data_IF_869077335318
#
_entry.id   IF_869077335318
#
_cell.length_a   1.000
_cell.length_b   1.000
_cell.length_c   1.000
_cell.angle_alpha   90.00
_cell.angle_beta   90.00
_cell.angle_gamma   90.00
#
_symmetry.space_group_name_H-M   'P 1'
#
loop_
_entity.id
_entity.type
_entity.pdbx_description
1 polymer ?
#
# COMPACT_ATOMS: atom_id res chain seq x y z
N UNK A 1 -4.62 13.33 -50.64
CA UNK A 1 -4.89 12.19 -50.03
C UNK A 1 -4.56 11.59 -50.52
N UNK A 2 -3.72 10.05 -50.16
CA UNK A 2 -2.97 9.20 -50.83
C UNK A 2 -4.05 8.16 -50.73
N UNK A 3 -5.18 7.61 -51.72
CA UNK A 3 -6.36 6.50 -51.40
C UNK A 3 -5.98 5.27 -51.54
N UNK A 4 -4.61 4.99 -51.33
CA UNK A 4 -4.27 3.54 -51.24
C UNK A 4 -3.44 2.90 -49.88
N UNK A 5 -4.07 3.73 -48.61
CA UNK A 5 -4.35 3.10 -47.16
C UNK A 5 -5.48 3.51 -46.40
N UNK A 6 -6.47 2.53 -46.30
CA UNK A 6 -7.28 2.51 -45.35
C UNK A 6 -7.20 2.87 -44.21
N UNK A 7 -6.96 4.39 -43.55
CA UNK A 7 -6.20 4.65 -42.38
C UNK A 7 -7.19 3.71 -41.07
N UNK A 8 -6.89 2.69 -40.28
CA UNK A 8 -7.59 2.33 -39.56
C UNK A 8 -8.03 3.77 -38.28
N UNK A 9 -8.79 4.37 -37.77
CA UNK A 9 -8.99 5.45 -36.62
C UNK A 9 -8.56 5.08 -35.39
N UNK A 10 -8.19 3.78 -35.46
CA UNK A 10 -7.21 2.79 -33.84
C UNK A 10 -6.17 4.18 -33.19
N UNK A 11 -6.05 3.85 -32.40
CA UNK A 11 -4.61 4.11 -31.08
C UNK A 11 -3.40 3.32 -31.60
N UNK A 12 -2.23 3.70 -31.92
CA UNK A 12 -1.19 2.54 -31.90
C UNK A 12 -1.58 1.50 -30.72
N UNK A 13 -0.78 0.56 -31.16
CA UNK A 13 -0.82 -0.30 -29.75
C UNK A 13 0.91 -0.34 -29.83
N UNK A 14 1.55 -1.17 -28.29
CA UNK A 14 2.60 -1.42 -28.24
C UNK A 14 3.24 -2.07 -29.32
N UNK A 15 3.08 -3.17 -29.90
CA UNK A 15 3.16 -4.34 -30.98
C UNK A 15 3.62 -3.51 -32.37
N UNK A 16 2.72 -2.00 -32.29
CA UNK A 16 3.10 -1.34 -33.71
C UNK A 16 3.80 -0.09 -33.32
N UNK A 17 4.17 0.22 -31.65
CA UNK A 17 5.37 0.74 -31.87
C UNK A 17 6.48 0.23 -31.65
N UNK A 18 6.77 -1.42 -31.31
CA UNK A 18 7.74 -2.00 -31.57
C UNK A 18 8.30 -2.12 -32.46
N UNK A 19 7.02 -2.39 -34.13
CA UNK A 19 7.22 -2.03 -35.44
C UNK A 19 8.49 -0.61 -35.82
N UNK A 20 7.57 0.37 -35.54
CA UNK A 20 8.07 1.34 -35.44
C UNK A 20 9.50 1.36 -35.23
N UNK A 21 9.61 1.10 -33.94
CA UNK A 21 11.23 1.13 -33.67
C UNK A 21 12.35 0.40 -34.54
N UNK A 22 11.78 -1.06 -34.72
CA UNK A 22 12.48 -2.03 -35.47
C UNK A 22 12.68 -0.99 -37.06
N UNK A 23 11.78 -0.97 -37.51
CA UNK A 23 11.83 -0.24 -38.46
C UNK A 23 12.63 0.83 -39.27
N UNK A 24 12.87 1.86 -37.75
CA UNK A 24 13.29 2.63 -37.85
C UNK A 24 14.94 2.45 -37.33
N UNK A 25 15.16 1.54 -37.00
CA UNK A 25 16.56 0.76 -36.60
C UNK A 25 17.13 0.29 -37.95
N UNK A 26 16.36 -0.23 -39.20
CA UNK A 26 16.79 -0.32 -39.91
C UNK A 26 16.53 0.30 -41.17
N UNK A 27 16.39 1.86 -40.93
CA UNK A 27 16.37 2.74 -41.66
C UNK A 27 15.07 2.41 -42.66
N UNK A 28 13.95 2.33 -42.32
CA UNK A 28 12.80 2.48 -43.46
C UNK A 28 12.18 3.75 -43.13
N UNK A 29 11.72 4.31 -44.50
CA UNK A 29 10.92 5.18 -44.33
C UNK A 29 9.52 5.42 -44.13
N UNK A 30 9.42 6.40 -43.38
CA UNK A 30 7.52 6.60 -42.81
C UNK A 30 6.66 5.89 -43.42
N UNK A 31 6.75 6.12 -44.68
CA UNK A 31 5.98 5.63 -45.87
C UNK A 31 5.36 4.02 -46.02
N UNK A 32 6.82 3.85 -45.83
CA UNK A 32 7.18 2.11 -45.68
C UNK A 32 6.26 1.44 -44.51
N UNK A 33 6.74 1.88 -43.61
CA UNK A 33 6.12 1.76 -42.08
C UNK A 33 4.50 1.98 -41.88
N UNK A 34 4.32 3.16 -42.26
CA UNK A 34 2.93 3.41 -42.69
C UNK A 34 2.08 2.37 -43.53
N UNK A 35 2.38 2.11 -44.61
CA UNK A 35 1.80 1.15 -45.60
C UNK A 35 1.60 -0.58 -44.22
N UNK A 36 2.47 -0.51 -43.91
CA UNK A 36 2.85 -1.80 -43.39
C UNK A 36 1.65 -1.71 -41.91
N UNK A 37 1.30 -0.93 -41.35
CA UNK A 37 0.73 -0.74 -40.11
C UNK A 37 -0.94 0.12 -40.76
N UNK A 38 -0.95 -0.15 -42.21
CA UNK A 38 -2.02 0.49 -42.54
C UNK A 38 -2.72 1.92 -41.72
N UNK A 39 -1.40 2.50 -41.62
CA UNK A 39 -1.72 4.02 -41.14
C UNK A 39 -1.68 4.87 -42.07
N UNK A 40 -1.57 6.35 -41.98
CA UNK A 40 -1.43 7.41 -42.62
C UNK A 40 0.12 8.02 -41.98
N UNK A 41 0.93 8.39 -43.38
CA UNK A 41 2.72 8.33 -43.09
C UNK A 41 2.90 9.80 -41.72
N UNK A 42 1.69 10.36 -41.90
CA UNK A 42 1.42 11.55 -40.94
C UNK A 42 1.53 11.07 -39.42
N UNK A 43 0.79 9.92 -39.35
CA UNK A 43 0.30 8.98 -38.01
C UNK A 43 1.83 9.11 -37.51
N UNK A 44 3.01 8.25 -38.36
CA UNK A 44 4.10 7.78 -37.92
C UNK A 44 5.28 8.82 -37.74
N UNK A 45 4.81 10.05 -38.24
CA UNK A 45 5.76 11.24 -38.08
C UNK A 45 5.48 11.99 -36.70
N UNK A 46 4.23 11.87 -36.47
CA UNK A 46 3.58 12.77 -35.05
C UNK A 46 4.19 11.86 -34.40
N UNK A 47 3.93 10.49 -33.99
CA UNK A 47 4.02 9.63 -32.90
C UNK A 47 5.72 9.58 -32.74
N UNK A 48 6.76 9.52 -33.83
CA UNK A 48 8.09 9.87 -33.66
C UNK A 48 8.36 10.88 -32.74
N UNK A 49 7.93 12.19 -33.79
CA UNK A 49 8.35 13.93 -33.00
C UNK A 49 7.85 13.86 -31.64
N UNK A 50 6.56 13.22 -30.86
CA UNK A 50 6.39 13.51 -29.73
C UNK A 50 6.49 12.59 -28.88
N UNK A 51 7.33 11.52 -29.81
CA UNK A 51 7.67 10.45 -28.47
C UNK A 51 9.37 10.03 -27.97
N UNK A 52 9.96 10.66 -29.22
CA UNK A 52 11.06 10.74 -29.22
C UNK A 52 12.25 11.36 -27.62
N UNK A 53 12.75 10.37 -27.51
CA UNK A 53 14.16 10.60 -26.03
C UNK A 53 14.81 11.80 -26.42
N UNK A 54 15.13 12.40 -25.73
CA UNK A 54 16.08 13.14 -25.84
C UNK A 54 16.91 13.15 -25.08
N UNK A 55 18.36 12.75 -25.51
CA UNK A 55 19.22 12.14 -24.79
C UNK A 55 20.92 13.31 -25.09
N UNK A 56 21.18 13.42 -24.20
CA UNK A 56 22.46 14.84 -24.09
C UNK A 56 24.03 13.63 -23.73
N UNK A 57 25.33 14.02 -24.81
CA UNK A 57 25.84 13.32 -25.07
C UNK A 57 27.37 14.16 -25.27
N UNK A 58 28.06 14.66 -24.49
CA UNK A 58 29.13 15.36 -24.82
C UNK A 58 30.41 15.00 -25.11
N UNK A 59 31.00 15.35 -26.69
CA UNK A 59 32.32 14.86 -27.21
C UNK A 59 32.75 16.11 -27.65
N UNK A 60 32.88 16.78 -26.48
CA UNK A 60 34.65 18.36 -26.72
C UNK A 60 35.72 17.63 -26.66
N UNK A 61 36.63 18.76 -26.39
CA UNK A 61 37.51 18.47 -26.52
C UNK A 61 38.13 18.00 -24.80
N UNK A 62 39.23 17.63 -24.65
CA UNK A 62 40.03 16.74 -23.47
C UNK A 62 39.42 18.39 -22.25
N UNK A 63 39.83 19.04 -22.72
CA UNK A 63 39.68 20.25 -21.59
C UNK A 63 38.30 20.53 -21.82
N UNK A 64 37.20 20.71 -22.79
CA UNK A 64 36.20 21.09 -22.14
C UNK A 64 35.07 20.08 -23.03
N UNK A 65 34.87 19.18 -22.71
CA UNK A 65 33.85 17.99 -22.65
C UNK A 65 32.45 18.61 -23.08
N UNK A 66 32.42 19.47 -22.85
CA UNK A 66 30.66 20.40 -23.07
C UNK A 66 30.47 20.90 -24.23
N UNK A 67 31.52 21.62 -24.47
CA UNK A 67 31.37 22.42 -26.07
C UNK A 67 31.06 21.79 -26.76
N UNK A 68 29.98 22.23 -27.35
CA UNK A 68 29.31 21.80 -28.13
C UNK A 68 29.19 22.80 -29.74
N UNK A 69 29.66 23.94 -29.91
CA UNK A 69 30.07 24.87 -31.07
C UNK A 69 30.85 24.10 -32.25
N UNK A 70 30.04 24.56 -33.07
CA UNK A 70 30.77 23.68 -34.79
C UNK A 70 32.36 23.88 -34.69
N UNK A 71 32.85 25.08 -33.70
CA UNK A 71 34.19 25.41 -33.78
C UNK A 71 35.06 25.03 -33.02
N UNK A 72 34.73 24.27 -32.06
CA UNK A 72 34.90 23.51 -30.96
C UNK A 72 36.41 22.90 -30.88
N UNK A 73 36.50 22.32 -32.21
CA UNK A 73 37.95 21.96 -32.39
C UNK A 73 39.18 22.97 -32.63
N UNK A 74 38.69 24.22 -33.00
CA UNK A 74 39.92 25.01 -33.74
C UNK A 74 39.87 26.72 -33.59
N UNK A 75 38.79 26.94 -32.89
CA UNK A 75 38.66 28.28 -32.56
C UNK A 75 39.99 28.54 -31.68
N UNK A 76 40.77 30.10 -32.24
CA UNK A 76 41.70 30.56 -31.61
C UNK A 76 41.21 31.74 -30.87
N UNK A 77 40.05 31.82 -31.02
CA UNK A 77 40.11 33.25 -30.14
C UNK A 77 40.21 33.47 -28.52
N UNK A 78 40.71 34.26 -28.08
CA UNK A 78 40.87 34.14 -26.65
C UNK A 78 39.43 35.23 -26.26
N UNK A 79 39.44 35.67 -24.93
CA UNK A 79 38.33 36.48 -24.45
C UNK A 79 36.72 36.04 -25.18
N UNK A 80 36.53 35.20 -25.09
CA UNK A 80 35.00 34.55 -25.64
C UNK A 80 33.80 35.59 -25.40
N UNK A 81 34.19 35.67 -23.73
CA UNK A 81 32.81 36.06 -22.66
C UNK A 81 33.32 37.44 -22.72
N UNK A 82 33.85 38.21 -23.13
CA UNK A 82 34.36 39.67 -23.79
C UNK A 82 33.85 40.60 -22.56
N UNK A 83 35.02 39.85 -21.56
CA UNK A 83 34.74 40.88 -19.75
C UNK A 83 35.71 41.92 -20.28
N UNK A 84 35.83 42.40 -19.01
CA UNK A 84 36.20 43.98 -18.99
C UNK A 84 37.80 43.26 -18.17
N UNK A 85 37.88 42.30 -17.88
CA UNK A 85 39.39 41.78 -17.51
C UNK A 85 39.44 40.82 -18.38
N UNK A 86 40.56 41.03 -19.54
CA UNK A 86 41.00 40.12 -20.42
C UNK A 86 41.01 38.72 -20.18
N UNK A 87 40.67 37.81 -20.18
CA UNK A 87 40.61 36.06 -20.32
C UNK A 87 41.51 35.92 -20.94
N UNK A 88 42.45 34.95 -21.56
CA UNK A 88 43.42 34.77 -21.51
C UNK A 88 42.95 32.95 -22.55
N UNK A 89 41.99 32.28 -21.91
CA UNK A 89 41.74 31.11 -22.13
C UNK A 89 41.12 31.31 -23.63
N UNK A 90 41.83 30.29 -24.23
CA UNK A 90 41.18 29.87 -26.04
C UNK A 90 40.15 29.45 -25.51
N UNK A 91 39.10 29.75 -26.83
CA UNK A 91 37.74 29.65 -26.52
C UNK A 91 37.14 28.18 -27.02
N UNK A 92 37.92 27.49 -27.42
CA UNK A 92 38.19 26.01 -27.01
C UNK A 92 37.96 25.32 -26.35
N UNK A 93 38.71 25.60 -24.87
CA UNK A 93 38.94 25.11 -23.90
C UNK A 93 38.22 26.40 -22.54
N UNK A 94 37.39 26.99 -22.94
CA UNK A 94 36.76 27.74 -22.46
C UNK A 94 35.29 27.05 -22.30
N UNK A 95 35.31 26.75 -20.25
CA UNK A 95 34.07 26.23 -20.09
C UNK A 95 32.98 26.54 -20.36
N UNK A 96 32.94 27.90 -20.18
CA UNK A 96 31.01 28.56 -20.73
C UNK A 96 30.69 28.99 -21.96
N UNK A 97 31.76 28.52 -22.80
CA UNK A 97 31.87 29.09 -24.14
C UNK A 97 30.64 29.06 -24.68
N UNK A 98 29.64 27.99 -24.26
CA UNK A 98 28.34 27.52 -24.88
C UNK A 98 26.96 28.86 -23.94
N UNK A 99 27.32 29.64 -23.40
CA UNK A 99 26.72 30.33 -22.79
C UNK A 99 27.19 32.18 -23.44
N UNK A 100 28.47 32.10 -23.28
CA UNK A 100 29.01 33.54 -23.33
C UNK A 100 29.83 33.89 -24.59
N UNK A 101 30.15 33.03 -25.69
CA UNK A 101 30.31 33.10 -27.09
C UNK A 101 29.44 34.38 -27.70
N UNK A 102 29.82 35.23 -27.81
CA UNK A 102 28.74 36.18 -29.04
C UNK A 102 29.30 34.91 -30.49
N UNK A 103 29.64 34.43 -30.64
CA UNK A 103 30.10 33.80 -32.04
C UNK A 103 29.75 32.08 -31.63
N UNK A 104 29.36 32.00 -30.84
CA UNK A 104 28.46 30.54 -30.45
C UNK A 104 27.86 30.09 -31.69
N UNK A 105 27.74 28.73 -32.36
CA UNK A 105 27.55 28.26 -33.62
C UNK A 105 26.95 26.54 -32.87
N UNK A 106 25.62 26.81 -32.33
CA UNK A 106 25.25 24.70 -31.78
C UNK A 106 25.76 24.47 -33.13
N UNK A 107 26.31 23.06 -33.08
CA UNK A 107 26.73 22.38 -33.81
C UNK A 107 25.08 21.01 -34.17
N UNK A 108 24.58 21.12 -34.95
CA UNK A 108 23.54 20.41 -35.17
C UNK A 108 23.57 19.25 -36.68
N UNK A 109 22.39 18.06 -36.56
CA UNK A 109 22.54 17.00 -37.43
C UNK A 109 21.49 17.43 -38.25
N UNK A 110 21.37 17.59 -40.09
CA UNK A 110 20.21 17.80 -40.49
C UNK A 110 19.47 16.76 -40.74
N UNK A 111 19.75 15.64 -40.32
CA UNK A 111 18.92 14.44 -40.04
C UNK A 111 17.67 14.15 -39.04
N UNK A 112 17.86 15.30 -37.90
CA UNK A 112 16.94 15.56 -36.88
C UNK A 112 15.96 16.35 -36.79
N UNK A 113 16.59 17.51 -38.47
CA UNK A 113 15.16 17.95 -39.24
C UNK A 113 14.54 18.14 -40.29
N UNK A 114 14.79 16.22 -40.76
CA UNK A 114 14.02 15.64 -41.64
C UNK A 114 13.68 14.18 -41.15
N UNK A 115 12.54 13.82 -41.66
CA UNK A 115 12.15 12.78 -41.14
C UNK A 115 13.43 11.18 -41.27
N UNK A 116 13.36 10.57 -40.54
CA UNK A 116 12.41 10.02 -39.29
C UNK A 116 13.05 11.49 -38.65
N UNK A 117 13.57 12.54 -37.82
CA UNK A 117 14.16 13.16 -36.53
C UNK A 117 14.55 12.71 -35.67
N UNK A 118 15.16 10.91 -35.71
CA UNK A 118 16.24 10.32 -34.54
C UNK A 118 16.94 10.10 -35.26
N UNK A 119 17.89 9.16 -34.39
CA UNK A 119 19.24 8.53 -34.49
C UNK A 119 18.95 7.25 -35.10
N UNK A 120 17.88 6.66 -34.85
CA UNK A 120 17.85 5.34 -34.91
C UNK A 120 17.94 5.00 -36.27
N UNK A 121 18.70 4.04 -36.83
CA UNK A 121 18.56 3.62 -38.50
C UNK A 121 20.11 5.23 -38.63
N UNK A 122 20.93 5.53 -38.16
CA UNK A 122 22.07 6.88 -38.55
C UNK A 122 23.44 5.51 -39.05
N UNK A 123 24.08 6.00 -40.28
CA UNK A 123 25.36 5.13 -40.70
C UNK A 123 26.11 5.14 -39.11
N UNK A 124 26.54 6.56 -38.65
CA UNK A 124 27.31 7.35 -37.70
C UNK A 124 26.72 5.97 -36.68
N UNK A 125 27.83 5.48 -36.47
CA UNK A 125 27.38 4.88 -35.01
C UNK A 125 27.15 5.65 -33.26
N UNK A 126 26.38 5.99 -32.69
CA UNK A 126 25.83 7.02 -31.33
C UNK A 126 27.18 7.24 -30.97
N UNK A 127 28.32 6.44 -30.79
CA UNK A 127 29.62 6.60 -30.15
C UNK A 127 30.37 7.29 -30.70
N UNK A 128 30.20 7.57 -32.05
CA UNK A 128 31.14 7.99 -32.52
C UNK A 128 30.65 9.49 -33.19
N UNK A 129 29.19 9.52 -33.13
CA UNK A 129 28.66 10.78 -33.47
C UNK A 129 28.75 12.12 -32.32
N UNK A 130 29.85 13.02 -32.83
CA UNK A 130 30.09 14.31 -32.18
C UNK A 130 28.77 15.15 -32.05
N UNK A 131 27.59 14.86 -32.10
CA UNK A 131 26.78 15.92 -31.78
C UNK A 131 26.15 15.31 -30.49
N UNK A 132 26.63 16.59 -29.78
CA UNK A 132 25.68 16.54 -28.31
C UNK A 132 24.07 16.51 -28.07
N UNK A 133 23.79 16.97 -29.20
CA UNK A 133 22.14 16.50 -28.27
C UNK A 133 21.40 15.53 -29.62
N UNK A 134 20.86 14.60 -29.08
CA UNK A 134 20.79 13.16 -29.94
C UNK A 134 19.19 13.02 -29.49
N UNK A 135 18.02 12.23 -30.75
CA UNK A 135 16.95 11.59 -30.27
C UNK A 135 17.03 10.14 -30.69
N UNK A 136 16.59 9.51 -29.64
CA UNK A 136 16.18 8.10 -30.04
C UNK A 136 15.06 8.00 -30.05
N UNK A 137 14.13 7.28 -30.80
CA UNK A 137 12.47 6.44 -30.10
C UNK A 137 12.74 5.08 -29.61
N UNK A 138 12.15 4.96 -28.95
CA UNK A 138 11.92 3.82 -27.70
C UNK A 138 10.69 3.32 -27.38
N UNK A 139 10.09 2.00 -28.66
CA UNK A 139 8.82 1.74 -28.08
C UNK A 139 7.86 1.93 -27.30
N UNK A 140 8.93 1.50 -26.06
CA UNK A 140 8.13 1.55 -24.43
C UNK A 140 7.80 2.92 -23.60
N UNK A 141 9.10 3.75 -23.89
CA UNK A 141 9.35 4.76 -23.41
C UNK A 141 8.00 5.64 -24.75
N UNK A 142 7.31 5.56 -25.75
CA UNK A 142 6.66 6.25 -26.45
C UNK A 142 5.10 5.17 -26.10
N UNK A 143 5.38 4.17 -25.59
CA UNK A 143 3.63 3.81 -25.18
C UNK A 143 3.53 3.93 -23.92
N UNK A 144 4.69 4.01 -22.85
CA UNK A 144 4.17 4.70 -21.35
C UNK A 144 4.02 6.27 -21.43
N UNK A 145 4.57 7.05 -22.35
CA UNK A 145 3.58 8.57 -22.62
C UNK A 145 2.57 8.94 -23.37
N UNK A 146 2.26 8.24 -24.09
CA UNK A 146 1.35 7.87 -24.44
C UNK A 146 -0.09 7.74 -23.55
N UNK A 147 0.17 6.44 -22.59
CA UNK A 147 -0.98 6.14 -21.15
C UNK A 147 -0.54 6.95 -20.68
N UNK A 148 -0.06 8.11 -20.21
CA UNK A 148 0.13 8.83 -19.76
C UNK A 148 -0.41 10.12 -19.79
N UNK A 149 -0.49 10.46 -21.08
CA UNK A 149 -1.23 11.82 -21.60
C UNK A 149 -2.63 11.06 -21.50
N UNK A 150 -2.42 10.11 -22.02
CA UNK A 150 -4.25 9.83 -22.25
C UNK A 150 -4.97 9.80 -20.96
N UNK A 151 -4.29 9.38 -19.48
CA UNK A 151 -4.82 9.42 -18.24
C UNK A 151 -4.76 11.02 -18.02
N UNK A 152 -3.79 11.88 -18.22
CA UNK A 152 -3.79 12.94 -17.85
C UNK A 152 -4.78 13.98 -18.57
N UNK A 153 -5.06 14.27 -19.50
CA UNK A 153 -5.97 14.74 -20.47
C UNK A 153 -7.21 14.45 -19.77
N UNK A 154 -7.65 13.37 -19.25
CA UNK A 154 -8.92 12.59 -19.14
C UNK A 154 -8.61 13.38 -17.38
N UNK A 155 -7.00 13.58 -16.53
CA UNK A 155 -7.45 13.76 -15.18
C UNK A 155 -8.24 15.23 -14.73
N UNK A 156 -9.18 15.11 -14.01
CA UNK A 156 -9.50 16.70 -13.18
C UNK A 156 -11.16 16.31 -13.77
N UNK A 157 -11.83 17.66 -13.39
CA UNK A 157 -13.02 17.91 -13.78
C UNK A 157 -13.51 18.41 -15.11
N UNK A 158 -14.40 17.81 -15.64
CA UNK A 158 -14.64 18.57 -16.85
C UNK A 158 -15.78 19.65 -16.46
N UNK A 159 -15.07 20.86 -15.90
CA UNK A 159 -15.87 22.31 -15.86
C UNK A 159 -15.09 22.93 -14.93
N UNK A 160 -15.27 23.96 -15.03
CA UNK A 160 -14.56 25.84 -14.50
C UNK A 160 -14.82 25.35 -13.06
N UNK A 161 -14.11 26.55 -12.57
CA UNK A 161 -14.53 26.50 -11.04
C UNK A 161 -15.31 27.26 -10.78
N UNK A 162 -16.24 27.94 -11.67
CA UNK A 162 -17.35 28.80 -11.69
C UNK A 162 -18.50 28.23 -11.75
N UNK A 163 -18.42 27.37 -12.52
CA UNK A 163 -19.73 26.51 -12.83
C UNK A 163 -19.69 25.93 -11.82
N UNK A 164 -18.73 24.72 -11.03
CA UNK A 164 -18.22 24.07 -9.94
C UNK A 164 -19.31 24.95 -8.59
N UNK A 165 -18.67 26.48 -8.40
CA UNK A 165 -19.45 26.84 -7.25
C UNK A 165 -20.62 27.45 -7.36
N UNK A 166 -21.88 27.62 -8.77
CA UNK A 166 -22.80 27.41 -9.28
C UNK A 166 -23.32 26.42 -8.51
N UNK A 167 -23.14 24.97 -8.71
CA UNK A 167 -23.53 23.87 -8.76
C UNK A 167 -23.57 23.57 -7.20
N UNK A 168 -22.78 24.14 -6.66
CA UNK A 168 -22.48 23.56 -4.93
C UNK A 168 -23.13 24.55 -4.05
N UNK A 169 -23.44 26.21 -4.70
CA UNK A 169 -24.97 26.71 -4.05
C UNK A 169 -25.81 26.56 -4.03
N UNK A 170 -26.49 25.38 -4.95
CA UNK A 170 -27.41 24.26 -4.86
C UNK A 170 -27.32 23.02 -3.49
N UNK A 171 -26.42 22.59 -4.41
CA UNK A 171 -26.36 20.98 -3.52
C UNK A 171 -25.82 21.16 -2.20
N UNK A 172 -24.94 22.11 -1.88
CA UNK A 172 -24.58 21.95 -0.41
C UNK A 172 -25.73 22.42 0.37
N UNK A 173 -26.38 23.57 0.42
CA UNK A 173 -27.69 23.91 1.06
C UNK A 173 -28.63 23.20 1.40
N UNK A 174 -29.02 22.61 -0.19
CA UNK A 174 -29.69 20.92 0.25
C UNK A 174 -29.56 20.13 0.68
N UNK A 175 -28.75 19.78 1.40
CA UNK A 175 -27.89 18.63 1.90
C UNK A 175 -28.33 19.15 3.23
N UNK A 176 -27.49 19.95 3.35
CA UNK A 176 -27.66 21.03 5.05
C UNK A 176 -28.99 20.54 5.43
N UNK A 177 -29.72 20.96 4.94
CA UNK A 177 -31.69 20.68 4.78
C UNK A 177 -32.19 19.22 5.09
N UNK A 178 -31.05 17.92 4.61
CA UNK A 178 -31.11 17.01 5.34
C UNK A 178 -31.77 16.50 3.47
N UNK A 179 -32.21 17.04 2.69
CA UNK A 179 -32.00 16.55 1.30
C UNK A 179 -30.90 15.46 0.94
N UNK A 180 -31.54 13.95 0.22
CA UNK A 180 -30.66 13.13 -0.44
C UNK A 180 -29.76 13.78 -1.32
N UNK A 181 -28.50 13.08 -1.80
CA UNK A 181 -28.09 13.53 -3.48
C UNK A 181 -29.16 13.23 -4.33
N UNK A 182 -29.54 11.84 -4.47
CA UNK A 182 -30.75 11.26 -5.12
C UNK A 182 -32.09 12.15 -5.65
N UNK A 183 -32.55 12.96 -4.18
CA UNK A 183 -33.67 14.01 -4.69
C UNK A 183 -33.14 15.14 -5.06
N UNK A 184 -32.43 15.36 -4.43
CA UNK A 184 -31.38 16.80 -5.23
C UNK A 184 -31.24 16.71 -6.53
N UNK A 185 -30.82 15.89 -7.39
CA UNK A 185 -30.79 15.60 -8.71
C UNK A 185 -31.60 15.62 -9.59
N UNK A 186 -32.70 14.79 -9.03
CA UNK A 186 -34.21 14.45 -9.45
C UNK A 186 -35.03 15.61 -9.23
N UNK A 187 -35.14 16.84 -8.56
CA UNK A 187 -35.25 18.04 -8.49
C UNK A 187 -34.80 19.60 -8.87
N UNK A 188 -33.75 18.97 -9.44
CA UNK A 188 -32.70 19.86 -9.70
C UNK A 188 -32.16 19.80 -11.17
N UNK A 189 -32.70 19.36 -12.36
CA UNK A 189 -32.28 19.22 -13.90
C UNK A 189 -31.08 19.70 -13.95
N UNK A 190 -30.98 21.76 -13.98
CA UNK A 190 -30.19 22.51 -13.81
C UNK A 190 -28.39 21.77 -13.89
N UNK A 191 -28.76 21.13 -12.53
CA UNK A 191 -27.21 20.46 -12.13
C UNK A 191 -26.34 19.89 -13.21
N UNK A 192 -27.14 19.21 -14.23
CA UNK A 192 -26.86 18.45 -15.50
C UNK A 192 -25.51 17.72 -14.82
N UNK A 193 -25.77 17.00 -13.91
CA UNK A 193 -25.27 15.65 -13.12
C UNK A 193 -25.50 14.60 -12.83
N UNK A 194 -25.20 13.58 -12.72
CA UNK A 194 -25.13 12.20 -12.45
C UNK A 194 -25.25 12.45 -10.73
N UNK A 195 -26.19 11.35 -10.30
CA UNK A 195 -25.93 11.17 -8.50
C UNK A 195 -24.49 10.93 -8.23
N UNK A 196 -24.37 9.69 -9.60
CA UNK A 196 -22.50 9.28 -9.23
C UNK A 196 -21.77 10.77 -8.75
N UNK A 197 -21.97 11.38 -9.82
CA UNK A 197 -21.36 12.38 -9.84
C UNK A 197 -21.08 13.70 -8.59
N UNK A 198 -22.46 13.72 -8.39
CA UNK A 198 -22.16 14.32 -6.89
C UNK A 198 -21.59 13.54 -5.67
N UNK A 199 -22.17 12.35 -5.99
CA UNK A 199 -21.26 11.75 -4.58
C UNK A 199 -19.38 11.98 -4.56
N UNK A 200 -18.94 11.37 -5.85
CA UNK A 200 -17.68 11.61 -6.46
C UNK A 200 -17.36 13.20 -5.69
N UNK A 201 -17.83 14.28 -6.51
CA UNK A 201 -18.04 15.37 -5.38
C UNK A 201 -17.66 15.66 -4.30
N UNK A 202 -18.40 15.51 -3.62
CA UNK A 202 -18.45 15.33 -1.96
C UNK A 202 -17.34 14.44 -1.49
N UNK A 203 -16.90 13.11 -2.08
CA UNK A 203 -16.00 12.36 -1.35
C UNK A 203 -14.68 13.03 -2.06
N UNK A 204 -14.40 14.16 -2.99
CA UNK A 204 -13.60 14.85 -3.43
C UNK A 204 -13.46 15.93 -2.10
N UNK A 205 -14.27 15.96 -1.28
CA UNK A 205 -14.44 17.89 -0.92
C UNK A 205 -14.30 18.71 -1.68
N UNK A 206 -15.41 18.46 -3.09
CA UNK A 206 -15.09 19.92 -4.30
C UNK A 206 -16.33 20.89 -3.94
N UNK A 207 -17.32 20.43 -2.71
CA UNK A 207 -18.54 21.00 -2.46
C UNK A 207 -18.55 21.77 -1.04
N UNK A 208 -18.87 22.05 -0.53
CA UNK A 208 -19.05 23.05 0.58
C UNK A 208 -19.37 21.75 1.70
N UNK A 209 -20.24 20.91 1.37
CA UNK A 209 -20.94 19.99 2.28
C UNK A 209 -20.33 18.62 2.22
N UNK A 210 -20.25 17.50 3.04
CA UNK A 210 -19.38 16.75 3.51
C UNK A 210 -20.41 15.70 3.81
N UNK A 211 -19.20 14.03 3.46
CA UNK A 211 -19.81 13.08 3.77
C UNK A 211 -20.62 12.66 5.43
N UNK A 212 -20.28 13.85 6.05
CA UNK A 212 -20.68 13.59 7.45
C UNK A 212 -22.29 14.23 7.38
N UNK A 213 -22.43 14.91 6.60
CA UNK A 213 -23.62 16.07 6.12
C UNK A 213 -24.92 14.88 5.64
N UNK A 214 -23.96 13.80 4.81
CA UNK A 214 -25.27 12.50 4.38
C UNK A 214 -26.09 11.91 5.65
N UNK A 215 -27.25 12.22 5.57
CA UNK A 215 -28.25 11.34 6.70
C UNK A 215 -27.80 9.99 6.38
N UNK A 216 -27.48 8.78 5.58
CA UNK A 216 -27.23 7.76 5.43
C UNK A 216 -25.85 7.15 5.32
N UNK A 217 -24.71 7.42 5.31
CA UNK A 217 -23.43 7.62 4.92
C UNK A 217 -22.60 7.59 5.93
N UNK A 218 -23.03 8.12 6.98
CA UNK A 218 -21.84 7.81 8.14
C UNK A 218 -22.67 6.72 8.79
N UNK A 219 -22.24 5.21 9.66
CA UNK A 219 -23.03 4.90 10.33
C UNK A 219 -21.92 4.83 11.64
N UNK A 220 -22.58 4.63 12.42
CA UNK A 220 -21.98 4.73 14.10
C UNK A 220 -22.58 2.70 14.27
N UNK A 221 -21.44 2.06 14.04
CA UNK A 221 -21.67 0.45 15.03
C UNK A 221 -21.05 0.32 15.92
N UNK A 222 -21.58 -0.16 17.31
CA UNK A 222 -20.96 -0.61 18.42
C UNK A 222 -20.20 -1.69 18.07
N UNK A 223 -19.06 -1.50 18.30
CA UNK A 223 -17.75 -2.84 18.56
C UNK A 223 -18.28 -3.43 19.66
N UNK A 224 -18.00 -4.79 19.03
CA UNK A 224 -18.43 -5.97 19.49
C UNK A 224 -17.05 -6.10 20.65
N UNK A 225 -17.58 -6.46 22.00
CA UNK A 225 -16.75 -6.16 23.01
C UNK A 225 -16.60 -7.98 23.36
N UNK A 226 -15.42 -9.18 23.70
CA UNK A 226 -15.22 -10.14 24.01
C UNK A 226 -14.90 -10.21 25.56
N UNK A 227 -15.57 -10.68 26.05
CA UNK A 227 -15.09 -10.36 27.50
C UNK A 227 -14.91 -11.62 28.52
N UNK A 228 -13.75 -12.28 27.60
CA UNK A 228 -13.54 -13.21 27.94
C UNK A 228 -12.37 -14.21 29.56
N UNK A 229 -11.51 -12.75 29.79
CA UNK A 229 -10.90 -12.67 30.23
C UNK A 229 -10.89 -11.55 31.36
N UNK A 230 -10.21 -12.34 32.62
CA UNK A 230 -10.52 -12.14 33.92
C UNK A 230 -9.63 -10.80 33.72
N UNK A 231 -10.70 -9.33 34.45
CA UNK A 231 -10.15 -7.86 34.11
C UNK A 231 -9.79 -7.44 35.49
N UNK A 232 -9.66 -8.10 36.82
CA UNK A 232 -9.54 -7.69 37.55
C UNK A 232 -7.95 -8.06 38.07
N UNK A 233 -7.14 -7.85 38.24
CA UNK A 233 -5.51 -7.41 38.12
C UNK A 233 -4.97 -8.01 39.52
N UNK A 234 -5.88 -7.67 40.69
CA UNK A 234 -5.50 -7.83 41.75
C UNK A 234 -5.25 -9.64 41.89
N UNK A 235 -6.23 -10.15 41.31
CA UNK A 235 -6.33 -11.69 41.43
C UNK A 235 -5.03 -12.29 41.33
N UNK A 236 -4.20 -11.58 40.23
CA UNK A 236 -2.71 -11.93 39.55
C UNK A 236 -1.66 -11.84 40.72
N UNK A 237 -2.10 -11.29 41.79
CA UNK A 237 -0.61 -10.71 42.72
C UNK A 237 -0.44 -12.02 43.44
N UNK A 238 1.59 -12.69 43.49
CA UNK A 238 1.06 -13.72 44.03
C UNK A 238 0.92 -14.76 43.74
N UNK A 239 0.14 -14.83 42.34
CA UNK A 239 0.16 -16.30 41.44
C UNK A 239 0.11 -16.27 40.13
N UNK A 240 1.15 -15.50 39.76
CA UNK A 240 1.64 -15.43 38.12
C UNK A 240 2.48 -16.78 37.97
N UNK A 241 2.76 -16.82 36.60
CA UNK A 241 3.45 -17.66 36.49
C UNK A 241 4.88 -17.99 37.16
N UNK A 242 5.53 -16.77 37.00
CA UNK A 242 6.71 -16.58 37.29
C UNK A 242 6.77 -16.94 39.30
N UNK A 243 5.89 -16.59 39.95
CA UNK A 243 5.75 -17.28 41.30
C UNK A 243 5.72 -18.39 41.21
N UNK A 244 4.80 -19.08 40.32
CA UNK A 244 4.80 -20.36 40.10
C UNK A 244 6.48 -21.02 39.76
N UNK A 245 7.30 -20.29 39.14
CA UNK A 245 8.64 -21.03 38.78
C UNK A 245 9.54 -20.49 39.82
N UNK A 246 9.27 -19.65 40.81
CA UNK A 246 9.78 -19.84 42.10
C UNK A 246 9.75 -20.80 43.20
N UNK A 247 8.21 -21.14 43.26
CA UNK A 247 7.97 -22.50 44.16
C UNK A 247 8.38 -23.52 43.88
N UNK A 248 8.87 -23.72 42.24
CA UNK A 248 9.48 -25.23 41.77
C UNK A 248 8.82 -26.19 42.36
N UNK A 249 7.08 -26.32 42.56
CA UNK A 249 6.92 -27.58 42.89
C UNK A 249 7.22 -28.99 42.05
N UNK A 250 7.19 -29.96 43.04
CA UNK A 250 7.72 -31.22 42.37
C UNK A 250 6.50 -31.90 41.70
N UNK A 251 5.33 -31.54 42.33
CA UNK A 251 3.97 -32.07 41.78
C UNK A 251 3.35 -30.77 41.49
N UNK A 252 2.58 -30.97 40.31
CA UNK A 252 1.11 -29.70 40.18
C UNK A 252 0.44 -30.40 38.67
N UNK A 253 -1.21 -29.79 39.27
CA UNK A 253 -2.00 -30.54 38.34
C UNK A 253 -2.31 -28.95 37.49
N UNK A 254 -2.38 -29.43 36.30
CA UNK A 254 -2.95 -28.56 35.63
C UNK A 254 -4.93 -28.16 35.10
N UNK A 255 -5.38 -26.98 34.71
CA UNK A 255 -6.84 -26.81 34.97
C UNK A 255 -7.04 -26.27 33.79
N UNK A 256 -8.16 -26.89 33.17
CA UNK A 256 -8.23 -26.22 32.20
C UNK A 256 -10.22 -26.52 32.12
N UNK A 257 -10.64 -25.35 31.14
CA UNK A 257 -11.95 -25.24 30.49
C UNK A 257 -11.93 -26.22 28.82
N UNK A 258 -12.67 -26.93 28.87
CA UNK A 258 -13.10 -27.29 27.47
C UNK A 258 -14.87 -27.00 27.12
N UNK A 259 -14.21 -26.38 26.13
CA UNK A 259 -16.11 -25.63 25.66
C UNK A 259 -16.89 -26.34 24.42
N UNK A 260 -17.72 -26.57 24.70
CA UNK A 260 -18.80 -27.73 23.60
C UNK A 260 -19.18 -26.92 22.68
N UNK A 261 -19.69 -27.37 21.24
CA UNK A 261 -20.15 -26.30 20.64
C UNK A 261 -20.32 -25.21 20.94
N UNK A 262 -20.34 -23.85 19.81
CA UNK A 262 -20.77 -22.32 19.94
C UNK A 262 -21.80 -22.41 20.79
N UNK A 263 -23.02 -23.30 20.71
CA UNK A 263 -24.69 -23.16 21.19
C UNK A 263 -24.73 -23.50 22.23
N UNK A 264 -24.27 -24.49 22.80
CA UNK A 264 -24.09 -25.14 23.85
C UNK A 264 -23.42 -23.92 25.34
N UNK A 265 -24.07 -23.99 26.36
CA UNK A 265 -23.48 -23.23 27.82
C UNK A 265 -22.99 -24.29 28.71
N UNK A 266 -22.63 -26.01 28.10
CA UNK A 266 -22.15 -26.84 28.93
C UNK A 266 -20.53 -26.95 29.00
N UNK A 267 -19.47 -27.49 29.51
CA UNK A 267 -18.59 -27.16 29.77
C UNK A 267 -17.49 -28.50 30.13
N UNK A 268 -16.30 -28.64 30.00
CA UNK A 268 -15.97 -29.84 31.09
C UNK A 268 -14.60 -28.68 31.86
N UNK A 269 -14.93 -29.06 32.95
CA UNK A 269 -13.60 -29.08 33.78
C UNK A 269 -12.63 -30.10 34.15
N UNK A 270 -11.49 -29.80 33.07
CA UNK A 270 -10.30 -30.99 33.04
C UNK A 270 -9.53 -30.33 34.33
N UNK A 271 -8.75 -31.56 34.77
CA UNK A 271 -7.43 -31.41 35.57
C UNK A 271 -6.91 -32.80 35.31
N UNK A 272 -5.66 -32.29 35.11
CA UNK A 272 -4.39 -33.25 34.26
C UNK A 272 -3.23 -33.57 35.74
N UNK A 273 -2.94 -34.83 35.96
CA UNK A 273 -1.54 -34.66 36.82
C UNK A 273 -0.64 -35.29 35.77
N UNK A 274 0.24 -34.32 36.29
CA UNK A 274 1.33 -34.38 35.34
C UNK A 274 2.18 -35.74 35.68
N UNK A 275 2.72 -36.12 36.89
CA UNK A 275 3.01 -37.43 37.34
C UNK A 275 2.59 -38.62 37.15
N UNK A 276 1.30 -38.72 37.06
CA UNK A 276 0.70 -39.94 36.85
C UNK A 276 0.28 -40.09 35.21
N UNK A 277 0.20 -38.90 34.61
CA UNK A 277 -0.82 -39.41 33.58
C UNK A 277 -2.09 -39.56 33.50
N UNK A 278 -2.49 -38.61 34.87
CA UNK A 278 -4.07 -39.28 34.49
C UNK A 278 -4.79 -37.84 34.53
N UNK A 279 -6.14 -38.12 33.77
CA UNK A 279 -7.20 -36.96 33.14
C UNK A 279 -8.28 -37.22 33.88
N UNK A 280 -8.80 -36.18 34.64
CA UNK A 280 -10.01 -36.38 35.06
C UNK A 280 -10.67 -34.96 34.36
N UNK A 281 -12.11 -35.27 33.89
CA UNK A 281 -13.23 -34.50 33.67
C UNK A 281 -14.21 -34.71 33.96
N UNK A 282 -14.87 -33.15 34.52
CA UNK A 282 -15.87 -33.18 34.96
C UNK A 282 -16.92 -31.94 34.20
N UNK A 283 -18.11 -31.91 33.90
CA UNK A 283 -19.01 -31.85 32.96
C UNK A 283 -19.80 -30.66 34.14
N UNK A 284 -19.80 -29.42 33.31
CA UNK A 284 -19.97 -28.33 34.17
C UNK A 284 -21.50 -27.54 33.05
N UNK A 285 -22.45 -27.14 33.72
CA UNK A 285 -23.78 -27.02 32.81
C UNK A 285 -23.99 -25.10 32.69
N UNK A 286 -22.70 -24.34 33.37
CA UNK A 286 -22.33 -23.21 32.60
C UNK A 286 -20.67 -22.91 32.95
N UNK A 287 -20.47 -22.38 32.47
CA UNK A 287 -18.82 -22.04 32.79
C UNK A 287 -18.74 -20.44 33.01
N UNK A 288 -18.69 -20.83 34.22
CA UNK A 288 -18.89 -19.94 35.65
C UNK A 288 -17.85 -20.13 36.84
N UNK A 289 -17.38 -19.07 37.75
CA UNK A 289 -16.35 -19.48 38.74
C UNK A 289 -17.27 -20.10 39.76
N UNK A 290 -19.05 -19.90 40.44
CA UNK A 290 -19.69 -20.65 41.21
C UNK A 290 -20.02 -22.33 40.21
N UNK A 291 -19.54 -22.45 39.19
CA UNK A 291 -19.54 -23.76 38.46
C UNK A 291 -18.30 -24.27 39.00
N UNK A 292 -17.27 -23.89 39.22
CA UNK A 292 -15.97 -24.48 39.17
C UNK A 292 -16.03 -24.46 40.87
N UNK A 293 -16.54 -23.85 41.12
CA UNK A 293 -16.19 -23.99 42.89
C UNK A 293 -17.29 -25.07 43.23
N UNK A 294 -18.33 -25.51 42.41
CA UNK A 294 -18.75 -26.78 42.95
C UNK A 294 -18.18 -27.92 42.84
N UNK A 295 -17.38 -27.82 41.93
CA UNK A 295 -16.55 -29.20 41.55
C UNK A 295 -15.57 -29.40 42.32
N UNK A 296 -15.01 -28.06 42.84
CA UNK A 296 -14.01 -28.38 43.99
C UNK A 296 -14.98 -28.66 44.95
N UNK A 297 -15.64 -28.24 45.44
CA UNK A 297 -16.73 -28.77 46.80
C UNK A 297 -17.05 -30.63 46.78
N UNK A 298 -17.51 -30.44 45.74
CA UNK A 298 -17.67 -31.94 45.89
C UNK A 298 -16.83 -33.29 45.38
N UNK A 299 -15.18 -32.80 44.86
CA UNK A 299 -14.30 -33.31 45.17
C UNK A 299 -13.46 -33.69 46.51
N UNK A 300 -13.14 -32.25 47.45
CA UNK A 300 -13.32 -32.32 48.76
C UNK A 300 -14.05 -33.30 49.77
N UNK A 301 -15.54 -32.81 49.51
CA UNK A 301 -16.32 -34.14 50.30
C UNK A 301 -15.88 -35.41 49.70
N UNK A 302 -15.35 -35.75 48.97
CA UNK A 302 -15.20 -36.99 48.98
C UNK A 302 -13.91 -37.83 48.71
N UNK A 303 -12.43 -36.73 48.95
CA UNK A 303 -11.03 -37.04 49.23
C UNK A 303 -10.95 -36.74 50.58
N UNK A 304 -11.78 -35.89 51.39
CA UNK A 304 -11.31 -34.64 52.41
C UNK A 304 -10.54 -33.40 51.72
N UNK A 305 -10.34 -32.99 52.72
CA UNK A 305 -9.75 -31.52 52.79
C UNK A 305 -8.39 -32.20 52.72
N UNK A 306 -8.01 -33.21 53.24
CA UNK A 306 -6.04 -33.53 53.79
C UNK A 306 -5.83 -34.48 52.18
N UNK A 307 -7.03 -35.30 51.98
CA UNK A 307 -6.72 -35.95 50.84
C UNK A 307 -7.02 -35.12 49.33
N UNK A 308 -7.77 -34.25 49.32
CA UNK A 308 -7.58 -33.16 47.95
C UNK A 308 -5.90 -32.15 48.75
N UNK A 309 -5.83 -31.54 49.41
CA UNK A 309 -4.91 -30.95 49.67
C UNK A 309 -3.52 -31.82 48.91
N UNK A 310 -3.48 -33.35 49.64
CA UNK A 310 -2.46 -34.11 48.64
C UNK A 310 -2.17 -34.16 47.57
N UNK A 311 -3.58 -34.38 46.82
CA UNK A 311 -3.60 -34.26 45.24
C UNK A 311 -3.29 -33.37 44.89
N UNK A 312 -3.84 -32.13 45.15
CA UNK A 312 -4.77 -31.22 44.05
C UNK A 312 -3.68 -29.66 44.84
N UNK A 313 -2.42 -30.08 45.36
CA UNK A 313 -1.79 -29.01 46.66
C UNK A 313 -1.46 -27.73 45.68
N UNK A 314 -0.84 -27.80 43.98
CA UNK A 314 -0.42 -26.79 43.23
C UNK A 314 -1.39 -27.09 42.32
N UNK A 315 -2.36 -26.17 42.06
CA UNK A 315 -2.90 -25.84 40.23
C UNK A 315 -2.54 -24.80 39.78
N UNK A 316 -2.08 -24.96 38.46
CA UNK A 316 -1.77 -24.15 37.24
C UNK A 316 -2.87 -24.12 36.13
N UNK A 317 -3.63 -22.69 36.31
CA UNK A 317 -4.85 -22.60 34.95
C UNK A 317 -4.36 -21.11 34.02
N UNK A 318 -5.58 -21.36 33.04
CA UNK A 318 -5.28 -20.06 32.47
C UNK A 318 -6.30 -18.96 33.16
N UNK A 319 -6.12 -17.62 32.06
CA UNK A 319 -6.80 -16.25 32.41
C UNK A 319 -8.63 -16.32 32.32
N UNK A 320 -9.02 -17.57 32.25
CA UNK A 320 -10.05 -17.77 31.80
C UNK A 320 -11.02 -16.97 33.25
N UNK A 321 -12.37 -16.30 32.37
CA UNK A 321 -13.18 -15.54 33.84
C UNK A 321 -13.70 -16.04 34.31
N UNK A 322 -13.89 -17.82 34.37
CA UNK A 322 -14.57 -18.91 35.31
C UNK A 322 -13.30 -18.96 36.36
N UNK A 323 -12.29 -18.55 36.37
CA UNK A 323 -10.96 -19.03 37.51
C UNK A 323 -11.22 -17.87 38.23
N UNK A 324 -11.20 -16.80 37.87
CA UNK A 324 -11.05 -15.29 38.49
C UNK A 324 -11.33 -14.59 40.14
N UNK A 325 -11.74 -16.08 40.48
CA UNK A 325 -11.94 -16.04 42.53
C UNK A 325 -11.04 -16.96 42.92
N UNK A 326 -10.06 -16.78 42.69
CA UNK A 326 -9.17 -18.16 43.27
C UNK A 326 -9.27 -18.17 44.69
N UNK A 327 -9.31 -16.70 45.71
CA UNK A 327 -9.57 -17.44 47.00
C UNK A 327 -10.45 -18.36 46.94
N UNK A 328 -12.20 -17.91 46.58
CA UNK A 328 -12.91 -19.05 47.25
C UNK A 328 -12.39 -20.99 46.39
N UNK A 329 -11.74 -20.78 45.86
CA UNK A 329 -11.30 -22.03 45.10
C UNK A 329 -10.34 -22.26 45.94
N UNK A 330 -9.29 -21.87 46.57
CA UNK A 330 -8.47 -22.17 47.53
C UNK A 330 -8.65 -22.30 48.77
N UNK A 331 -9.69 -21.95 49.53
CA UNK A 331 -10.19 -21.83 50.37
C UNK A 331 -11.34 -23.06 50.16
N UNK A 332 -11.40 -24.11 51.05
CA UNK A 332 -12.01 -25.09 50.99
C UNK A 332 -13.02 -24.93 52.28
N UNK A 333 -13.97 -26.35 52.46
CA UNK A 333 -15.15 -26.54 53.77
C UNK A 333 -14.51 -26.30 54.84
N UNK A 334 -15.25 -25.31 56.19
CA UNK A 334 -14.66 -24.86 57.08
C UNK A 334 -13.21 -23.83 56.95
N UNK A 335 -13.19 -23.12 56.07
CA UNK A 335 -11.98 -21.85 55.74
C UNK A 335 -10.51 -22.28 55.83
N UNK A 336 -10.45 -24.07 55.88
CA UNK A 336 -8.51 -24.16 55.88
C UNK A 336 -8.94 -24.27 54.51
N UNK A 337 -7.82 -23.39 53.85
CA UNK A 337 -6.67 -23.73 53.02
C UNK A 337 -6.83 -25.13 52.55
N UNK A 338 -7.43 -25.52 50.99
CA UNK A 338 -7.37 -26.89 50.64
C UNK A 338 -6.66 -26.90 49.00
N UNK A 339 -5.68 -25.83 48.29
CA UNK A 339 -5.06 -25.78 47.43
C UNK A 339 -4.52 -23.90 47.00
N UNK A 340 -3.07 -24.16 45.69
CA UNK A 340 -2.77 -22.60 45.75
C UNK A 340 -2.84 -23.16 44.71
N UNK A 341 -3.40 -21.76 44.05
CA UNK A 341 -3.52 -21.52 42.04
C UNK A 341 -2.99 -20.65 41.38
N UNK A 342 -2.13 -21.14 40.07
CA UNK A 342 -1.26 -20.03 39.43
C UNK A 342 -2.14 -19.80 38.03
N UNK A 343 -1.43 -18.47 37.29
CA UNK A 343 -2.21 -18.70 36.21
C UNK A 343 -1.35 -17.98 35.24
N UNK A 344 -0.63 -19.12 34.03
CA UNK A 344 0.10 -18.74 32.91
C UNK A 344 -0.26 -17.41 32.87
N UNK A 345 0.61 -17.01 31.85
CA UNK A 345 0.48 -15.64 30.78
C UNK A 345 -0.36 -15.83 29.82
N UNK A 346 -1.05 -14.07 29.49
CA UNK A 346 -1.80 -14.37 28.52
C UNK A 346 -1.15 -14.94 27.16
N UNK A 347 -2.27 -15.98 26.55
CA UNK A 347 -1.32 -16.01 24.69
C UNK A 347 0.00 -16.93 24.99
N UNK A 348 -0.08 -17.58 26.12
CA UNK A 348 1.30 -18.22 26.00
C UNK A 348 1.17 -19.64 26.64
N UNK A 349 -0.08 -20.23 25.51
CA UNK A 349 -0.68 -21.85 25.66
C UNK A 349 0.73 -23.16 25.72
N UNK A 350 1.54 -22.72 25.44
CA UNK A 350 2.69 -23.74 25.54
C UNK A 350 3.10 -23.77 27.07
N UNK A 351 3.12 -23.18 28.05
CA UNK A 351 3.18 -22.95 29.55
C UNK A 351 2.11 -24.09 29.93
N UNK A 352 1.40 -24.58 29.70
CA UNK A 352 0.45 -25.33 29.28
C UNK A 352 0.63 -26.76 28.75
N UNK A 353 1.65 -27.37 28.35
CA UNK A 353 2.05 -28.40 27.63
C UNK A 353 1.73 -29.61 27.65
N UNK A 354 0.97 -30.14 28.74
CA UNK A 354 -0.02 -31.31 28.76
C UNK A 354 -1.17 -31.44 28.41
N UNK A 355 -2.06 -30.58 28.94
CA UNK A 355 -3.62 -30.60 28.38
C UNK A 355 -3.55 -30.35 26.99
N UNK A 356 -2.78 -29.49 26.11
CA UNK A 356 -2.78 -28.99 24.76
C UNK A 356 -2.71 -30.16 23.68
N UNK A 357 -2.17 -31.49 24.32
CA UNK A 357 -1.78 -32.30 23.15
C UNK A 357 -2.41 -33.71 22.71
N UNK A 358 -3.70 -33.76 24.02
CA UNK A 358 -4.24 -34.71 24.50
C UNK A 358 -5.94 -33.93 23.89
N UNK A 359 -6.06 -32.87 23.62
CA UNK A 359 -7.74 -32.61 23.34
C UNK A 359 -7.55 -32.82 21.25
#
# INVERSE_FOLDING_TARGET
>A
MSNLIPGNQKHLRLDDRLFIERSLNEGRSFKDIARYLCKDPTTISKEVKLHRLSDWYHKGTFYNAHNFCIHRYHCRKTNACNKIILCHIKCTSCPTCNQTCKDFVKERCNRLDKAPYVCNGCDKRINHCTIAHKYRYDARFADRKYHELLSSSRAGINMTKQDLHKKDRIVSPLIAQGQSPYHIVTNHPELDMSVRTVYTYLDKGLFTARNIDLKRKPKFKIRKCHKTQITDRTVFIGRTYADFQTLNPEIWTEMDTVHSSRESRKTLLTFFFKREKLFLAYIMNRCTKGAVRMVFDRLEKKLSTYGFLSLFNTILTDRGSEFGDPKSLETGINDIERTSIYYCDPMRSGQKGGVEMRC
#
